data_IF_216147043945
#
_entry.id   IF_216147043945
#
_cell.length_a   1.000
_cell.length_b   1.000
_cell.length_c   1.000
_cell.angle_alpha   90.00
_cell.angle_beta   90.00
_cell.angle_gamma   90.00
#
_symmetry.space_group_name_H-M   'P 1'
#
loop_
_entity.id
_entity.type
_entity.pdbx_description
1 polymer ?
#
# COMPACT_ATOMS: atom_id res chain seq x y z
N UNK A 1 21.68 4.00 -7.19
CA UNK A 1 20.36 4.89 -7.11
C UNK A 1 19.12 3.68 -7.60
N UNK A 2 18.72 2.90 -6.58
CA UNK A 2 18.02 1.82 -6.88
C UNK A 2 16.96 2.23 -5.96
N UNK A 3 16.41 2.95 -5.00
CA UNK A 3 15.33 2.63 -4.07
C UNK A 3 13.78 2.26 -4.27
N UNK A 4 13.76 2.69 -5.53
CA UNK A 4 12.24 2.30 -5.84
C UNK A 4 11.90 0.64 -6.61
N UNK A 5 13.06 0.22 -6.77
CA UNK A 5 13.43 -1.50 -6.89
C UNK A 5 12.51 -2.52 -5.92
N UNK A 6 12.50 -1.81 -4.90
CA UNK A 6 11.96 -2.93 -3.27
C UNK A 6 10.72 -2.81 -3.42
N UNK A 7 9.89 -2.02 -4.34
CA UNK A 7 8.66 -2.09 -4.74
C UNK A 7 8.24 -3.59 -5.31
N UNK A 8 9.06 -4.03 -6.48
CA UNK A 8 9.09 -4.94 -7.38
C UNK A 8 9.18 -6.26 -6.58
N UNK A 9 9.85 -6.70 -5.66
CA UNK A 9 9.20 -7.48 -4.59
C UNK A 9 8.58 -7.57 -3.76
N UNK A 10 7.82 -6.27 -3.33
CA UNK A 10 6.75 -6.02 -2.30
C UNK A 10 5.42 -6.35 -3.24
N UNK A 11 5.07 -5.91 -4.50
CA UNK A 11 4.23 -6.61 -5.77
C UNK A 11 3.92 -7.39 -5.99
N UNK A 12 5.08 -8.02 -6.49
CA UNK A 12 5.18 -9.84 -7.12
C UNK A 12 4.94 -10.68 -5.84
N UNK A 13 5.28 -10.53 -4.55
CA UNK A 13 4.41 -11.16 -3.12
C UNK A 13 3.10 -10.82 -2.96
N UNK A 14 2.38 -9.95 -3.29
CA UNK A 14 1.12 -8.93 -2.71
C UNK A 14 0.67 -10.49 -2.77
N UNK A 15 0.14 -10.69 -4.22
CA UNK A 15 -1.10 -11.65 -4.23
C UNK A 15 -0.67 -13.14 -2.75
N UNK A 16 0.24 -13.55 -3.11
CA UNK A 16 0.17 -14.40 -1.93
C UNK A 16 0.30 -13.86 -0.29
N UNK A 17 0.66 -12.51 -0.03
CA UNK A 17 0.20 -12.22 1.09
C UNK A 17 -1.61 -11.94 1.24
N UNK A 18 -2.11 -12.04 0.38
CA UNK A 18 -3.74 -11.55 0.04
C UNK A 18 -4.83 -13.24 0.55
N UNK A 19 -3.81 -14.01 -0.21
CA UNK A 19 -3.99 -15.09 0.04
C UNK A 19 -4.12 -15.69 1.80
N UNK A 20 -2.68 -15.48 2.20
CA UNK A 20 -2.60 -15.65 3.34
C UNK A 20 -3.30 -15.34 4.29
N UNK A 21 -3.57 -13.68 4.24
CA UNK A 21 -4.40 -13.22 4.91
C UNK A 21 -5.77 -13.27 4.87
N UNK A 22 -6.54 -13.97 3.62
CA UNK A 22 -7.60 -14.25 3.55
C UNK A 22 -8.20 -15.77 4.76
N UNK A 23 -7.23 -16.68 4.51
CA UNK A 23 -7.27 -17.85 5.17
C UNK A 23 -7.38 -17.54 6.71
N UNK A 24 -6.10 -16.64 7.03
CA UNK A 24 -6.17 -15.94 8.43
C UNK A 24 -7.56 -15.39 9.04
N UNK A 25 -8.11 -14.84 8.29
CA UNK A 25 -9.54 -14.06 8.42
C UNK A 25 -10.80 -14.86 8.75
N UNK A 26 -10.70 -16.17 8.38
CA UNK A 26 -11.40 -17.02 8.93
C UNK A 26 -11.62 -17.64 9.84
N UNK A 27 -10.58 -17.37 10.95
CA UNK A 27 -10.79 -17.71 12.11
C UNK A 27 -10.43 -16.39 12.96
N UNK A 28 -11.52 -16.30 14.23
CA UNK A 28 -12.23 -14.93 14.77
C UNK A 28 -10.97 -13.95 15.73
N UNK A 29 -10.04 -15.36 15.98
CA UNK A 29 -8.83 -15.09 16.56
C UNK A 29 -7.86 -13.71 16.29
N UNK A 30 -8.21 -14.33 14.66
CA UNK A 30 -7.08 -12.75 14.52
C UNK A 30 -8.06 -11.84 13.47
N UNK A 31 -9.07 -12.25 12.96
CA UNK A 31 -10.12 -11.27 13.20
C UNK A 31 -10.28 -10.01 14.08
N UNK A 32 -10.11 -10.46 15.54
CA UNK A 32 -10.14 -9.65 16.59
C UNK A 32 -8.71 -9.26 16.62
N UNK A 33 -7.63 -9.91 16.52
CA UNK A 33 -6.11 -9.45 16.91
C UNK A 33 -5.94 -8.44 15.65
N UNK A 34 -6.49 -8.14 14.05
CA UNK A 34 -6.03 -7.25 13.22
C UNK A 34 -6.92 -6.26 13.89
N UNK A 35 -8.05 -6.15 13.97
CA UNK A 35 -9.23 -4.62 14.91
C UNK A 35 -8.63 -4.20 15.73
N UNK A 36 -7.93 -5.23 17.37
CA UNK A 36 -7.35 -4.74 18.24
C UNK A 36 -6.01 -3.69 17.79
N UNK A 37 -5.62 -4.05 17.27
CA UNK A 37 -4.02 -3.69 16.21
C UNK A 37 -4.52 -2.17 15.98
N UNK A 38 -5.65 -2.13 14.68
CA UNK A 38 -5.82 -1.18 13.67
C UNK A 38 -6.41 0.06 14.73
N UNK A 39 -7.54 -0.46 15.96
CA UNK A 39 -7.69 0.70 17.10
C UNK A 39 -6.89 1.54 17.77
N UNK A 40 -5.69 0.38 18.08
CA UNK A 40 -4.60 0.70 19.21
C UNK A 40 -3.95 1.79 18.11
N UNK A 41 -3.40 1.66 17.14
CA UNK A 41 -2.82 2.44 16.08
C UNK A 41 -3.57 3.48 15.49
N UNK A 42 -4.57 3.51 15.39
CA UNK A 42 -5.66 4.93 15.93
C UNK A 42 -5.68 4.59 14.31
N UNK A 43 -6.15 3.98 13.24
CA UNK A 43 -5.94 3.72 11.81
C UNK A 43 -7.31 4.06 11.83
N UNK A 44 -7.75 4.37 10.23
CA UNK A 44 -9.05 4.20 9.81
C UNK A 44 -9.68 3.15 9.75
N UNK A 45 -10.86 3.18 9.40
CA UNK A 45 -12.11 1.89 9.42
C UNK A 45 -11.77 1.20 7.64
N UNK A 46 -10.45 0.67 7.62
CA UNK A 46 -9.61 -0.06 6.37
C UNK A 46 -9.64 -1.58 6.99
N UNK A 47 -9.66 -2.52 6.60
CA UNK A 47 -9.02 -3.83 6.94
C UNK A 47 -7.58 -3.74 6.78
N UNK A 48 -7.03 -4.72 7.01
CA UNK A 48 -5.20 -4.86 6.85
C UNK A 48 -4.87 -5.07 5.52
N UNK A 49 -5.45 -6.00 4.53
CA UNK A 49 -5.53 -5.82 3.40
C UNK A 49 -5.16 -4.93 2.16
N UNK A 50 -6.21 -3.60 2.84
CA UNK A 50 -6.54 -2.52 2.45
C UNK A 50 -5.39 -1.33 2.54
N UNK A 51 -4.75 -1.93 3.79
CA UNK A 51 -3.43 -1.28 4.33
C UNK A 51 -2.36 -1.90 3.14
N UNK A 52 -2.03 -2.87 3.14
CA UNK A 52 -1.42 -3.69 2.33
C UNK A 52 -1.16 -3.21 1.08
N UNK A 53 -2.25 -3.10 0.22
CA UNK A 53 -2.40 -2.43 -1.18
C UNK A 53 -1.58 -1.06 -1.42
N UNK A 54 -1.33 -0.33 -0.42
CA UNK A 54 -1.04 1.10 -0.42
C UNK A 54 0.24 1.19 -0.82
N UNK A 55 1.34 0.25 -1.00
CA UNK A 55 2.16 0.74 -1.28
C UNK A 55 2.60 0.24 -3.26
N UNK A 56 1.92 -0.51 -3.32
CA UNK A 56 1.04 -0.86 -4.82
C UNK A 56 0.36 0.04 -5.53
N UNK A 57 -0.65 0.54 -4.62
CA UNK A 57 -1.16 1.76 -5.12
C UNK A 57 -0.27 3.15 -5.57
N UNK A 58 0.68 3.16 -4.40
CA UNK A 58 2.07 4.69 -4.07
C UNK A 58 2.94 4.58 -5.33
N UNK A 59 3.02 3.50 -5.91
CA UNK A 59 3.88 3.26 -7.08
C UNK A 59 3.54 3.48 -8.55
N UNK A 60 2.26 3.05 -8.41
CA UNK A 60 1.48 3.53 -9.91
C UNK A 60 0.77 4.80 -9.53
N UNK A 61 0.92 5.91 -8.73
CA UNK A 61 0.55 7.27 -8.10
C UNK A 61 1.33 7.99 -8.71
N UNK A 62 3.00 7.48 -8.83
CA UNK A 62 4.23 8.55 -8.81
C UNK A 62 4.07 9.24 -10.29
N UNK A 63 4.52 8.13 -11.31
CA UNK A 63 3.75 8.72 -12.98
C UNK A 63 2.93 9.69 -12.73
N UNK A 64 1.96 9.49 -12.42
CA UNK A 64 0.60 10.68 -12.91
C UNK A 64 0.58 12.33 -12.08
N UNK A 65 1.23 11.57 -10.87
CA UNK A 65 1.45 12.90 -9.61
C UNK A 65 2.16 13.82 -10.69
N UNK A 66 3.96 13.22 -10.92
CA UNK A 66 4.78 13.83 -11.90
C UNK A 66 4.35 15.07 -13.18
N UNK A 67 3.66 13.75 -14.12
CA UNK A 67 2.84 14.61 -14.88
C UNK A 67 1.95 15.23 -14.79
N UNK A 68 1.08 15.53 -13.59
CA UNK A 68 -0.08 16.71 -13.25
C UNK A 68 1.32 17.60 -12.59
N UNK A 69 2.50 17.80 -12.16
CA UNK A 69 3.54 18.45 -11.53
C UNK A 69 4.14 19.10 -12.78
N UNK A 70 4.24 18.32 -14.05
CA UNK A 70 4.96 18.93 -14.59
C UNK A 70 4.14 19.64 -16.12
N UNK A 71 2.82 19.29 -15.53
CA UNK A 71 1.83 20.14 -16.87
C UNK A 71 2.16 21.64 -16.24
N UNK A 72 2.21 21.69 -14.77
CA UNK A 72 2.46 23.45 -14.67
C UNK A 72 3.61 23.76 -13.96
N UNK A 73 4.67 23.20 -14.58
CA UNK A 73 5.77 23.20 -14.14
C UNK A 73 6.96 24.34 -15.64
N UNK A 74 7.16 25.51 -15.58
CA UNK A 74 7.49 25.99 -16.54
C UNK A 74 9.11 25.49 -17.01
N UNK A 75 9.36 25.64 -18.51
CA UNK A 75 10.58 25.34 -19.12
C UNK A 75 11.78 25.64 -18.29
N UNK A 76 11.78 26.97 -18.51
CA UNK A 76 12.90 27.76 -17.09
C UNK A 76 13.13 27.01 -15.82
N UNK A 77 11.97 26.33 -15.13
CA UNK A 77 11.77 25.72 -13.74
C UNK A 77 13.66 25.24 -13.58
N UNK A 78 14.57 25.54 -12.63
CA UNK A 78 15.61 24.98 -12.44
C UNK A 78 15.43 23.84 -11.24
#
# INVERSE_FOLDING_TARGET
QDGFWIYSEYCNNHLDACMELSKLMKDGRYQHFFEACRLLQQMIDIAIDGFLLTPVQKICKYPLQLAELLKYTAQEHR
#
